data_IF_880592108275
#
_entry.id   IF_880592108275
#
_cell.length_a   1.000
_cell.length_b   1.000
_cell.length_c   1.000
_cell.angle_alpha   90.00
_cell.angle_beta   90.00
_cell.angle_gamma   90.00
#
_symmetry.space_group_name_H-M   'P 1'
#
loop_
_entity.id
_entity.type
_entity.pdbx_description
1 polymer ?
#
# COMPACT_ATOMS: atom_id res chain seq x y z
N UNK A 1 40.00 -17.04 26.60
CA UNK A 1 38.71 -16.04 26.34
C UNK A 1 37.80 -16.57 26.96
N UNK A 2 37.70 -16.04 28.29
CA UNK A 2 36.22 -16.09 29.45
C UNK A 2 35.28 -17.01 28.94
N UNK A 3 34.50 -17.80 29.36
CA UNK A 3 32.66 -18.33 28.84
C UNK A 3 31.98 -17.20 29.35
N UNK A 4 32.44 -16.30 30.12
CA UNK A 4 31.23 -15.30 30.24
C UNK A 4 31.48 -13.76 29.22
N UNK A 5 32.55 -13.79 28.59
CA UNK A 5 32.58 -13.36 27.89
C UNK A 5 32.17 -13.44 26.18
N UNK A 6 32.25 -14.75 26.20
CA UNK A 6 31.48 -15.11 24.93
C UNK A 6 30.02 -15.12 25.28
N UNK A 7 29.19 -15.01 26.34
CA UNK A 7 27.81 -15.06 27.05
C UNK A 7 27.24 -13.66 26.38
N UNK A 8 28.37 -12.43 26.90
CA UNK A 8 28.15 -11.05 27.24
C UNK A 8 28.28 -10.78 25.02
N UNK A 9 29.49 -11.55 24.45
CA UNK A 9 28.94 -11.30 22.92
C UNK A 9 27.89 -11.81 22.46
N UNK A 10 27.04 -12.84 22.55
CA UNK A 10 26.20 -13.51 22.52
C UNK A 10 24.82 -12.67 22.31
N UNK A 11 25.25 -11.73 23.88
CA UNK A 11 23.50 -11.30 23.99
C UNK A 11 23.82 -10.08 23.21
N UNK A 12 25.04 -9.27 22.88
CA UNK A 12 25.14 -8.39 22.57
C UNK A 12 24.96 -8.06 20.72
N UNK A 13 25.35 -9.36 20.46
CA UNK A 13 24.19 -9.90 19.00
C UNK A 13 23.11 -10.21 18.60
N UNK A 14 22.45 -10.73 19.60
CA UNK A 14 21.07 -11.18 19.58
C UNK A 14 20.05 -9.41 19.80
N UNK A 15 20.52 -8.47 20.71
CA UNK A 15 20.25 -7.33 20.34
C UNK A 15 20.60 -6.27 19.36
N UNK A 16 21.58 -6.74 18.88
CA UNK A 16 21.95 -5.90 17.24
C UNK A 16 20.76 -6.43 15.97
N UNK A 17 20.82 -7.75 16.38
CA UNK A 17 20.24 -8.17 15.17
C UNK A 17 18.56 -7.83 15.26
N UNK A 18 18.44 -7.92 16.57
CA UNK A 18 16.60 -7.28 17.10
C UNK A 18 16.27 -6.24 16.76
N UNK A 19 17.53 -5.62 16.98
CA UNK A 19 17.14 -3.93 15.99
C UNK A 19 17.52 -3.61 14.94
N UNK A 20 18.61 -4.43 14.26
CA UNK A 20 18.49 -4.27 13.12
C UNK A 20 16.77 -4.87 12.00
N UNK A 21 17.00 -6.10 12.54
CA UNK A 21 15.15 -6.48 12.29
C UNK A 21 14.04 -5.72 12.09
N UNK A 22 14.33 -4.88 13.42
CA UNK A 22 12.84 -3.64 13.58
C UNK A 22 13.17 -2.64 13.33
N UNK A 23 14.18 -1.78 12.97
CA UNK A 23 14.44 -0.99 11.88
C UNK A 23 14.50 -1.02 10.21
N UNK A 24 14.59 -2.27 9.69
CA UNK A 24 14.50 -2.72 8.87
C UNK A 24 12.85 -2.88 8.37
N UNK A 25 12.40 -3.06 9.37
CA UNK A 25 10.79 -3.64 9.48
C UNK A 25 10.05 -1.81 9.47
N UNK A 26 10.55 -1.11 10.31
CA UNK A 26 10.32 0.27 10.33
C UNK A 26 10.40 1.04 8.43
N UNK A 27 11.53 0.36 8.13
CA UNK A 27 11.79 1.46 6.60
C UNK A 27 11.30 0.85 5.40
N UNK A 28 11.00 -0.68 5.50
CA UNK A 28 9.70 -1.26 4.35
C UNK A 28 8.45 -0.98 4.86
N UNK A 29 7.85 -0.69 6.82
CA UNK A 29 6.57 0.07 6.28
C UNK A 29 6.12 1.58 5.99
N UNK A 30 7.84 2.35 6.24
CA UNK A 30 7.55 4.07 5.52
C UNK A 30 7.79 3.67 4.38
N UNK A 31 8.68 2.66 3.34
CA UNK A 31 8.63 2.91 2.03
C UNK A 31 7.31 2.74 1.00
N UNK A 32 6.46 1.50 1.92
CA UNK A 32 4.72 0.88 1.56
C UNK A 32 4.00 2.30 1.47
N UNK A 33 3.77 3.04 3.18
CA UNK A 33 2.98 3.95 3.10
C UNK A 33 3.43 5.33 2.66
N UNK A 34 4.71 5.24 1.70
CA UNK A 34 4.85 6.42 0.60
C UNK A 34 4.83 6.21 -0.52
N UNK A 35 4.58 4.57 -1.03
CA UNK A 35 4.71 4.16 -2.68
C UNK A 35 3.51 5.10 -3.31
N UNK A 36 2.50 5.16 -2.61
CA UNK A 36 1.16 5.95 -4.04
C UNK A 36 1.65 7.14 -4.21
N UNK A 37 1.91 7.73 -3.32
CA UNK A 37 2.69 9.72 -3.75
C UNK A 37 4.21 9.15 -4.43
N UNK A 38 4.42 8.30 -4.49
CA UNK A 38 5.78 8.41 -5.24
C UNK A 38 4.91 7.89 -7.08
N UNK A 39 4.55 6.25 -7.24
CA UNK A 39 3.94 6.11 -8.08
C UNK A 39 3.08 7.09 -9.02
N UNK A 40 2.48 7.85 -7.95
CA UNK A 40 1.47 9.43 -8.69
C UNK A 40 2.67 10.30 -9.01
N UNK A 41 3.63 10.54 -8.61
CA UNK A 41 4.28 11.43 -8.94
C UNK A 41 4.59 11.36 -10.30
N UNK A 42 5.31 9.76 -10.22
CA UNK A 42 6.20 9.13 -11.61
C UNK A 42 4.77 9.56 -13.16
N UNK A 43 3.82 9.39 -12.63
CA UNK A 43 2.92 9.26 -13.94
C UNK A 43 2.23 10.49 -13.90
N UNK A 44 2.02 11.45 -13.20
CA UNK A 44 1.73 12.79 -13.37
C UNK A 44 3.30 13.58 -14.42
N UNK A 45 4.57 13.04 -13.88
CA UNK A 45 5.91 13.37 -14.65
C UNK A 45 5.72 12.65 -16.15
N UNK A 46 5.61 11.35 -16.47
CA UNK A 46 4.97 10.83 -17.54
C UNK A 46 3.89 11.98 -18.31
N UNK A 47 2.75 12.64 -17.58
CA UNK A 47 1.56 12.84 -18.58
C UNK A 47 1.94 14.20 -18.88
N UNK A 48 3.14 14.77 -18.00
CA UNK A 48 2.99 16.51 -18.18
C UNK A 48 3.44 16.30 -19.13
N UNK A 49 4.66 15.48 -19.81
CA UNK A 49 5.56 15.60 -21.21
C UNK A 49 4.56 15.57 -22.02
N UNK A 50 3.46 14.82 -22.23
CA UNK A 50 2.27 15.03 -23.34
C UNK A 50 1.92 16.28 -23.73
N UNK A 51 1.75 16.89 -24.42
CA UNK A 51 1.29 18.34 -24.43
C UNK A 51 -0.49 18.81 -24.65
N UNK A 52 -1.20 17.16 -23.83
CA UNK A 52 -2.53 17.35 -23.48
C UNK A 52 -2.28 17.15 -21.97
N UNK A 53 -2.73 18.30 -21.20
CA UNK A 53 -2.99 17.82 -20.20
C UNK A 53 -4.09 16.70 -19.95
N UNK A 54 -3.58 15.90 -18.91
CA UNK A 54 -4.47 14.43 -18.71
C UNK A 54 -5.55 14.13 -18.22
N UNK A 55 -6.40 14.54 -19.25
CA UNK A 55 -7.68 14.96 -18.86
C UNK A 55 -7.90 13.44 -19.22
N UNK A 56 -8.31 12.95 -17.93
CA UNK A 56 -8.53 11.31 -17.82
C UNK A 56 -8.49 10.41 -17.38
N UNK A 57 -6.99 10.53 -17.18
CA UNK A 57 -5.81 9.62 -16.81
C UNK A 57 -6.06 9.17 -15.32
N UNK A 58 -5.91 7.69 -15.43
CA UNK A 58 -6.08 6.83 -13.98
C UNK A 58 -5.18 7.10 -12.75
N UNK A 59 -4.98 8.71 -12.41
CA UNK A 59 -4.30 8.20 -11.23
C UNK A 59 -4.49 7.74 -9.94
N UNK A 60 -3.63 7.15 -9.14
CA UNK A 60 -4.32 6.42 -8.04
C UNK A 60 -4.54 8.10 -7.01
N UNK A 61 -5.50 7.37 -6.23
CA UNK A 61 -5.74 8.29 -5.02
C UNK A 61 -5.08 7.75 -3.80
N UNK A 62 -4.63 8.97 -2.98
CA UNK A 62 -3.42 8.35 -1.68
C UNK A 62 -3.91 9.32 -0.84
N UNK A 63 -3.43 8.54 0.26
CA UNK A 63 -4.13 9.45 1.28
C UNK A 63 -2.80 10.47 1.79
N UNK A 64 -3.24 10.77 3.22
CA UNK A 64 -2.12 11.97 3.88
C UNK A 64 -0.84 11.46 3.87
N UNK A 65 -0.91 9.94 4.37
CA UNK A 65 0.68 9.71 5.19
C UNK A 65 1.26 9.41 3.49
N UNK A 66 0.30 9.11 2.48
CA UNK A 66 1.34 8.71 0.93
C UNK A 66 0.98 7.34 0.52
N UNK A 67 0.49 6.98 1.38
CA UNK A 67 -0.77 4.95 1.07
C UNK A 67 -1.62 5.35 0.15
N UNK A 68 -1.53 3.92 -0.38
CA UNK A 68 -2.88 4.02 -1.21
C UNK A 68 -4.43 3.81 -0.82
N UNK A 69 -5.41 4.78 -1.27
CA UNK A 69 -7.08 4.98 0.16
C UNK A 69 -7.31 3.60 -0.82
N UNK A 70 -7.92 3.09 0.25
CA UNK A 70 -8.50 1.35 0.29
C UNK A 70 -9.68 1.69 -0.71
N UNK A 71 -10.60 2.77 -1.32
CA UNK A 71 -10.94 2.55 -2.71
C UNK A 71 -10.27 3.51 -3.70
N UNK A 72 -10.39 3.59 -4.90
CA UNK A 72 -9.88 3.62 -5.91
C UNK A 72 -10.72 4.18 -6.72
N UNK A 73 -10.54 5.27 -7.72
CA UNK A 73 -11.80 5.78 -8.72
C UNK A 73 -11.17 5.69 -9.94
N UNK A 74 -11.70 5.49 -11.04
CA UNK A 74 -11.45 5.75 -12.67
C UNK A 74 -12.07 6.72 -13.47
N UNK A 75 -11.25 7.80 -13.44
CA UNK A 75 -11.51 9.15 -14.22
C UNK A 75 -12.40 9.02 -15.43
N UNK A 76 -11.78 8.12 -15.91
CA UNK A 76 -12.12 7.97 -17.71
C UNK A 76 -13.40 7.50 -18.09
N UNK A 77 -14.43 7.98 -19.08
CA UNK A 77 -15.47 7.82 -19.74
C UNK A 77 -16.84 7.26 -19.30
N UNK A 78 -16.47 6.16 -17.85
CA UNK A 78 -17.77 5.50 -17.39
C UNK A 78 -17.59 5.10 -15.70
N UNK A 79 -16.59 5.64 -15.58
CA UNK A 79 -16.76 6.12 -13.87
C UNK A 79 -16.83 4.52 -13.30
N UNK A 80 -15.53 3.87 -12.59
CA UNK A 80 -15.20 2.64 -11.92
C UNK A 80 -14.77 3.05 -10.19
N UNK A 81 -15.71 2.36 -9.72
CA UNK A 81 -14.48 2.58 -8.28
C UNK A 81 -14.70 0.73 -7.78
N UNK A 82 -13.21 0.73 -7.14
CA UNK A 82 -12.99 -0.43 -6.82
C UNK A 82 -12.26 -0.36 -5.10
N UNK A 83 -12.02 -1.49 -4.53
CA UNK A 83 -11.21 -1.52 -3.07
C UNK A 83 -9.69 -1.99 -3.27
N UNK A 84 -9.01 -1.44 -3.01
CA UNK A 84 -7.83 -1.55 -2.99
C UNK A 84 -7.43 -2.04 -1.59
N UNK A 85 -6.10 -2.83 -1.92
CA UNK A 85 -5.09 -3.16 -0.46
C UNK A 85 -4.45 -2.42 -0.12
N UNK A 86 -3.27 -2.72 0.94
CA UNK A 86 -2.49 -1.32 1.55
C UNK A 86 -1.07 -1.02 0.52
N UNK A 87 -0.84 -2.35 -0.64
CA UNK A 87 0.33 -2.04 -1.62
C UNK A 87 -0.70 -1.75 -2.75
N UNK A 88 -2.17 -1.11 -3.09
CA UNK A 88 -2.66 -0.73 -4.28
C UNK A 88 -3.50 -1.87 -4.98
N UNK A 89 -3.16 -2.70 -4.77
CA UNK A 89 -3.73 -4.06 -5.34
C UNK A 89 -5.32 -3.81 -5.68
N UNK A 90 -6.14 -4.09 -6.72
CA UNK A 90 -7.33 -4.35 -6.46
C UNK A 90 -8.30 -5.65 -6.29
N UNK A 91 -8.85 -5.69 -5.03
CA UNK A 91 -9.54 -6.81 -4.76
C UNK A 91 -10.74 -6.76 -5.73
N UNK A 92 -10.38 -8.52 -6.37
CA UNK A 92 -11.68 -8.65 -7.28
C UNK A 92 -12.79 -8.73 -6.50
N UNK A 93 -13.73 -8.55 -7.48
CA UNK A 93 -15.44 -8.83 -7.08
C UNK A 93 -16.00 -7.62 -6.22
N UNK A 94 -15.10 -6.25 -6.17
CA UNK A 94 -15.26 -5.13 -5.84
C UNK A 94 -15.69 -3.89 -6.50
N UNK A 95 -15.32 -4.15 -8.05
CA UNK A 95 -15.53 -3.01 -9.23
C UNK A 95 -17.04 -2.75 -8.98
N UNK A 96 -17.05 -1.56 -9.01
CA UNK A 96 -18.65 -1.04 -8.73
C UNK A 96 -18.60 0.03 -10.26
N UNK A 97 -19.32 -0.10 -11.36
CA UNK A 97 -19.77 1.04 -12.21
C UNK A 97 -20.51 2.33 -11.38
N UNK A 98 -19.98 3.17 -11.92
CA UNK A 98 -20.39 4.71 -11.13
C UNK A 98 -22.18 4.60 -11.70
N UNK A 99 -22.68 3.62 -13.32
CA UNK A 99 -23.97 4.00 -13.31
C UNK A 99 -24.78 3.38 -12.36
N UNK A 100 -24.52 2.74 -11.00
CA UNK A 100 -25.03 1.84 -9.83
C UNK A 100 -25.20 3.39 -9.06
N UNK A 101 -24.87 4.28 -9.58
CA UNK A 101 -24.75 5.93 -8.52
C UNK A 101 -24.36 5.51 -6.64
N UNK A 102 -23.97 4.39 -6.36
CA UNK A 102 -22.97 3.73 -5.24
C UNK A 102 -21.60 3.64 -5.40
N UNK A 103 -20.91 4.08 -4.57
CA UNK A 103 -19.30 4.05 -4.79
C UNK A 103 -18.93 2.45 -3.87
N UNK A 104 -17.96 1.50 -4.16
CA UNK A 104 -17.65 0.82 -3.48
C UNK A 104 -17.54 0.76 -2.07
N UNK A 105 -18.36 0.30 -1.60
CA UNK A 105 -17.82 0.10 -0.38
C UNK A 105 -16.58 -0.32 0.51
N UNK A 106 -15.90 0.00 0.63
CA UNK A 106 -14.61 0.11 0.96
C UNK A 106 -14.56 0.44 2.78
N UNK A 107 -15.77 -0.58 3.77
CA UNK A 107 -15.50 -0.52 5.00
C UNK A 107 -14.46 -2.03 5.19
N UNK A 108 -13.63 -2.24 5.14
CA UNK A 108 -13.07 -3.15 5.20
C UNK A 108 -13.01 -3.83 6.85
N UNK A 109 -13.96 -4.34 7.05
CA UNK A 109 -14.01 -4.74 8.56
C UNK A 109 -13.11 -5.50 9.15
N UNK A 110 -12.96 -5.26 10.35
CA UNK A 110 -11.81 -6.40 11.07
C UNK A 110 -12.26 -7.82 10.47
N UNK A 111 -12.94 -8.26 10.56
CA UNK A 111 -13.52 -10.05 9.95
C UNK A 111 -13.11 -9.99 8.09
N UNK A 112 -13.30 -8.88 7.91
CA UNK A 112 -13.28 -8.95 6.39
C UNK A 112 -11.30 -9.04 6.06
N UNK A 113 -10.38 -8.48 6.89
CA UNK A 113 -9.29 -8.49 7.09
C UNK A 113 -8.59 -9.51 7.11
N UNK A 114 -9.66 -10.09 8.20
CA UNK A 114 -9.08 -11.88 8.80
C UNK A 114 -9.40 -12.40 8.05
N UNK A 115 -10.36 -12.50 7.02
CA UNK A 115 -10.84 -13.39 5.39
C UNK A 115 -9.67 -13.32 4.87
N UNK A 116 -9.16 -11.77 4.38
CA UNK A 116 -8.11 -12.06 3.07
C UNK A 116 -7.03 -12.42 3.36
N UNK A 117 -6.69 -12.32 4.47
CA UNK A 117 -5.79 -13.09 5.27
C UNK A 117 -5.40 -14.50 5.30
N UNK A 118 -6.43 -15.24 5.46
CA UNK A 118 -6.58 -16.31 5.72
C UNK A 118 -6.77 -16.80 4.19
N UNK A 119 -7.66 -16.04 3.28
CA UNK A 119 -7.65 -16.87 1.79
C UNK A 119 -6.32 -16.67 1.16
N UNK A 120 -5.12 -15.94 1.48
CA UNK A 120 -3.74 -15.89 0.65
C UNK A 120 -2.29 -16.30 1.35
N UNK A 121 -2.63 -17.11 2.92
CA UNK A 121 -1.49 -17.17 3.26
C UNK A 121 -1.68 -18.92 2.72
N UNK A 122 -2.32 -19.37 1.90
CA UNK A 122 -2.16 -20.96 0.99
C UNK A 122 -1.52 -20.77 0.03
#
# INVERSE_FOLDING_TARGET
MSSKSRVIYAIIWIIGLYILMVLASRFVNSHREQGCLYQRKQMQAKYATYEDYCIGCNLPACGLLGGYLSQQWDVGGGGYSWCTDKDGTMIYGTLTPSSSGQPAQCSMSPIQKFLYQLLNDF
#
